data_IF_470492419787
#
_entry.id   IF_470492419787
#
_cell.length_a   1.000
_cell.length_b   1.000
_cell.length_c   1.000
_cell.angle_alpha   90.00
_cell.angle_beta   90.00
_cell.angle_gamma   90.00
#
_symmetry.space_group_name_H-M   'P 1'
#
loop_
_entity.id
_entity.type
_entity.pdbx_description
1 polymer ?
#
# COMPACT_ATOMS: atom_id res chain seq x y z
N UNK A 1 4.29 -22.09 -5.51
CA UNK A 1 3.90 -20.46 -5.13
C UNK A 1 4.28 -19.98 -6.15
N UNK A 2 3.49 -18.72 -6.96
CA UNK A 2 4.35 -17.93 -7.99
C UNK A 2 4.93 -16.79 -7.41
N UNK A 3 6.23 -16.82 -7.17
CA UNK A 3 6.30 -15.25 -6.60
C UNK A 3 6.35 -14.10 -7.63
N UNK A 4 5.56 -12.96 -6.97
CA UNK A 4 5.30 -11.77 -7.36
C UNK A 4 6.64 -11.40 -8.37
N UNK A 5 6.67 -11.09 -9.69
CA UNK A 5 7.17 -10.60 -10.41
C UNK A 5 8.46 -9.44 -9.81
N UNK A 6 9.85 -9.72 -9.53
CA UNK A 6 10.67 -8.73 -9.02
C UNK A 6 10.47 -7.24 -9.49
N UNK A 7 10.07 -6.21 -8.39
CA UNK A 7 10.39 -4.81 -8.46
C UNK A 7 11.06 -4.67 -9.42
N UNK A 8 10.35 -3.60 -10.35
CA UNK A 8 11.16 -2.92 -11.28
C UNK A 8 11.93 -1.65 -10.81
N UNK A 9 13.30 -1.71 -11.26
CA UNK A 9 13.55 -0.82 -10.70
C UNK A 9 13.37 1.13 -11.51
N UNK A 10 13.15 1.54 -10.16
CA UNK A 10 12.19 2.91 -10.64
C UNK A 10 10.62 2.72 -10.76
N UNK A 11 10.19 1.43 -10.08
CA UNK A 11 9.10 1.31 -9.63
C UNK A 11 8.90 2.69 -8.05
N UNK A 12 7.39 2.89 -8.10
CA UNK A 12 7.65 3.92 -6.64
C UNK A 12 6.21 3.15 -5.85
N UNK A 13 5.76 3.48 -4.76
CA UNK A 13 4.48 2.87 -4.18
C UNK A 13 4.40 4.28 -3.05
N UNK A 14 2.99 4.24 -2.91
CA UNK A 14 2.54 5.46 -1.68
C UNK A 14 1.80 4.06 -0.37
N UNK A 15 2.32 4.17 0.97
CA UNK A 15 2.68 3.26 1.68
C UNK A 15 2.09 4.30 3.15
N UNK A 16 1.13 3.69 3.96
CA UNK A 16 1.35 3.72 5.26
C UNK A 16 2.03 2.88 6.41
N UNK A 17 3.30 3.93 6.66
CA UNK A 17 4.11 2.83 7.43
C UNK A 17 3.11 2.48 9.05
N UNK A 18 3.65 1.01 9.09
CA UNK A 18 2.74 1.01 10.84
C UNK A 18 3.96 0.30 11.80
N UNK A 19 5.02 0.68 12.01
CA UNK A 19 6.17 0.51 12.49
C UNK A 19 5.88 -0.35 13.71
N UNK A 20 4.31 -0.07 14.67
CA UNK A 20 4.15 -0.57 15.64
C UNK A 20 3.95 -1.72 15.50
N UNK A 21 3.72 -2.67 13.75
CA UNK A 21 3.18 -3.95 13.54
C UNK A 21 4.66 -4.65 13.48
N UNK A 22 5.57 -4.26 13.44
CA UNK A 22 7.05 -4.85 12.92
C UNK A 22 7.17 -6.18 14.23
N UNK A 23 6.90 -5.90 15.59
CA UNK A 23 7.02 -6.93 16.35
C UNK A 23 6.45 -8.36 16.23
N UNK A 24 5.67 -8.54 15.37
CA UNK A 24 4.69 -9.25 15.50
C UNK A 24 4.62 -10.14 13.97
N UNK A 25 5.04 -9.28 12.87
CA UNK A 25 4.68 -9.61 11.42
C UNK A 25 6.28 -9.51 10.92
N UNK A 26 7.85 -8.90 11.45
CA UNK A 26 8.36 -9.29 10.69
C UNK A 26 9.50 -10.35 10.57
N UNK A 27 8.98 -11.67 11.26
CA UNK A 27 9.39 -12.85 10.60
C UNK A 27 8.74 -13.10 9.85
N UNK A 28 7.46 -13.36 9.98
CA UNK A 28 6.77 -13.21 8.67
C UNK A 28 7.08 -12.78 7.30
N UNK A 29 7.15 -11.53 7.56
CA UNK A 29 7.27 -10.87 5.97
C UNK A 29 8.41 -10.42 5.92
N UNK A 30 9.63 -11.02 6.17
CA UNK A 30 11.29 -11.55 5.91
C UNK A 30 11.18 -12.70 4.72
N UNK A 31 10.09 -13.55 5.24
CA UNK A 31 10.05 -14.75 4.70
C UNK A 31 9.12 -14.79 3.62
N UNK A 32 8.05 -14.33 3.30
CA UNK A 32 6.76 -14.18 2.38
C UNK A 32 6.49 -12.96 1.92
N UNK A 33 6.96 -12.08 2.19
CA UNK A 33 6.66 -10.99 1.15
C UNK A 33 8.31 -10.12 0.50
N UNK A 34 8.25 -10.04 -0.35
CA UNK A 34 9.62 -9.51 -1.20
C UNK A 34 9.68 -8.22 -0.15
N UNK A 35 8.91 -7.47 -0.51
CA UNK A 35 9.15 -5.66 0.18
C UNK A 35 9.97 -5.98 1.69
N UNK A 36 9.87 -6.53 1.94
CA UNK A 36 10.87 -6.58 3.17
C UNK A 36 12.48 -7.19 2.95
N UNK A 37 12.77 -7.48 1.45
CA UNK A 37 13.85 -7.80 1.43
C UNK A 37 14.46 -6.73 0.92
N UNK A 38 13.81 -5.30 0.48
CA UNK A 38 13.83 -4.23 -0.02
C UNK A 38 13.94 -2.97 1.13
N UNK A 39 14.12 -3.64 2.35
CA UNK A 39 13.92 -2.72 3.23
C UNK A 39 12.76 -1.77 3.92
N UNK A 40 11.57 -2.27 3.44
CA UNK A 40 10.17 -1.51 3.80
C UNK A 40 9.56 -2.17 4.86
N UNK A 41 9.16 -1.32 5.34
CA UNK A 41 8.98 -1.73 6.80
C UNK A 41 7.16 -1.99 6.96
N UNK A 42 7.21 -2.84 8.06
CA UNK A 42 5.26 -3.12 8.24
C UNK A 42 4.41 -1.95 7.50
N UNK A 43 3.37 -1.93 6.88
CA UNK A 43 3.07 -1.38 6.32
C UNK A 43 1.75 -1.08 5.66
N UNK A 44 0.89 -0.49 4.96
CA UNK A 44 -0.55 -1.09 4.40
C UNK A 44 -0.45 0.64 3.02
N UNK A 45 -0.28 -0.66 1.98
CA UNK A 45 -0.24 -0.35 0.82
C UNK A 45 -1.63 0.85 0.27
N UNK A 46 -0.95 1.84 0.21
CA UNK A 46 -2.36 2.66 -0.33
C UNK A 46 -2.32 2.99 -1.97
N UNK A 47 -1.12 2.52 -2.71
CA UNK A 47 -1.17 2.55 -4.54
C UNK A 47 0.31 2.13 -4.08
N UNK A 48 -0.08 1.02 -5.35
CA UNK A 48 1.68 0.53 -6.35
C UNK A 48 0.66 -0.16 -7.22
N UNK A 49 2.09 -0.32 -8.56
CA UNK A 49 2.50 0.83 -8.67
C UNK A 49 2.09 2.24 -8.56
N UNK A 50 2.73 2.90 -8.39
CA UNK A 50 2.76 4.86 -8.59
C UNK A 50 3.13 5.18 -9.94
N UNK A 51 3.33 6.55 -9.55
CA UNK A 51 4.19 7.25 -10.91
C UNK A 51 5.38 6.66 -10.94
N UNK A 52 5.97 6.26 -12.01
CA UNK A 52 7.72 6.05 -11.92
C UNK A 52 8.55 7.02 -11.74
N UNK A 53 9.59 7.01 -10.61
CA UNK A 53 10.39 7.58 -10.55
C UNK A 53 10.69 8.68 -11.13
N UNK A 54 10.90 8.72 -12.61
CA UNK A 54 11.25 9.70 -13.13
C UNK A 54 9.78 10.74 -13.27
N UNK A 55 8.87 10.74 -13.22
CA UNK A 55 7.24 11.42 -12.93
C UNK A 55 7.47 11.72 -11.77
N UNK A 56 8.44 11.52 -11.04
CA UNK A 56 8.11 12.18 -9.43
C UNK A 56 9.02 13.31 -9.01
N UNK A 57 8.45 14.77 -9.87
CA UNK A 57 8.41 15.89 -9.50
C UNK A 57 8.07 17.32 -7.91
N UNK A 58 8.52 17.75 -7.94
CA UNK A 58 7.93 18.47 -6.94
C UNK A 58 6.39 18.74 -6.97
N UNK A 59 6.06 18.89 -8.08
CA UNK A 59 4.64 19.32 -8.36
C UNK A 59 3.61 18.01 -7.72
N UNK A 60 4.14 16.78 -8.45
CA UNK A 60 3.51 15.79 -7.58
C UNK A 60 3.73 15.71 -5.90
N UNK A 61 4.67 15.76 -5.90
CA UNK A 61 4.80 15.61 -4.57
C UNK A 61 4.37 16.79 -3.28
N UNK A 62 3.97 17.94 -4.21
CA UNK A 62 3.11 19.24 -3.71
C UNK A 62 1.55 18.51 -3.82
N UNK A 63 1.18 17.94 -5.01
CA UNK A 63 -0.19 17.50 -5.14
C UNK A 63 -0.58 16.37 -4.02
N UNK A 64 0.28 15.07 -3.54
CA UNK A 64 0.38 14.29 -2.27
C UNK A 64 -0.08 14.94 -1.29
N UNK A 65 1.00 16.09 -0.86
CA UNK A 65 0.73 16.65 -0.02
C UNK A 65 -0.67 17.69 0.51
N UNK A 66 -0.80 18.17 -0.35
CA UNK A 66 -2.34 19.13 -0.69
C UNK A 66 -3.33 17.66 -0.16
N UNK A 67 -3.67 16.84 -1.17
CA UNK A 67 -4.45 15.51 -0.94
C UNK A 67 -4.50 14.85 0.33
N UNK A 68 -3.29 14.80 0.51
CA UNK A 68 -3.36 13.96 2.30
C UNK A 68 -3.25 14.94 3.44
N UNK A 69 -3.49 16.19 3.00
CA UNK A 69 -3.61 17.42 4.38
C UNK A 69 -5.11 17.38 4.29
N UNK A 70 -5.96 17.55 3.68
CA UNK A 70 -7.67 16.76 3.34
C UNK A 70 -8.33 16.15 4.26
N UNK A 71 -7.15 15.19 4.44
CA UNK A 71 -7.80 13.86 5.37
C UNK A 71 -7.96 14.33 6.89
N UNK A 72 -8.39 13.85 7.61
CA UNK A 72 -8.37 13.96 8.94
C UNK A 72 -7.51 12.99 9.44
N UNK A 73 -7.08 13.14 10.86
CA UNK A 73 -6.40 11.93 11.30
C UNK A 73 -7.36 11.04 11.67
N UNK A 74 -6.58 9.48 11.43
CA UNK A 74 -7.79 8.34 12.13
C UNK A 74 -6.80 7.38 12.87
N UNK A 75 -7.48 6.40 13.49
CA UNK A 75 -6.78 5.45 14.32
C UNK A 75 -7.51 4.44 13.58
N UNK A 76 -6.53 3.33 13.32
CA UNK A 76 -6.83 1.99 13.19
C UNK A 76 -6.31 0.95 13.65
N UNK A 77 -7.33 -0.16 14.09
CA UNK A 77 -6.17 -1.36 15.02
C UNK A 77 -6.25 -2.56 13.68
N UNK A 78 -5.63 -3.43 14.09
CA UNK A 78 -4.88 -4.52 13.20
C UNK A 78 -4.96 -6.05 14.30
N UNK A 79 -6.52 -5.93 14.97
CA UNK A 79 -7.15 -7.10 15.53
C UNK A 79 -7.31 -8.63 15.08
N UNK A 80 -7.31 -8.45 13.78
CA UNK A 80 -7.86 -10.13 12.78
C UNK A 80 -6.93 -9.82 11.29
N UNK A 81 -6.91 -11.64 11.51
CA UNK A 81 -5.95 -11.66 10.31
C UNK A 81 -6.90 -12.09 9.14
N UNK A 82 -6.78 -11.71 8.28
CA UNK A 82 -7.61 -11.27 6.52
C UNK A 82 -6.61 -12.66 5.60
N UNK A 83 -7.68 -12.67 4.27
CA UNK A 83 -6.56 -13.95 3.53
C UNK A 83 -7.23 -13.09 2.16
N UNK A 84 -6.20 -13.84 1.15
CA UNK A 84 -6.69 -14.15 -0.77
C UNK A 84 -6.00 -14.86 -1.29
N UNK A 85 -6.70 -15.06 -2.04
CA UNK A 85 -5.33 -16.00 -2.94
C UNK A 85 -4.27 -16.02 -3.17
N UNK A 86 -3.05 -16.65 -2.25
CA UNK A 86 -1.55 -16.71 -2.08
C UNK A 86 -1.58 -15.05 -1.29
N UNK A 87 -1.57 -14.59 -0.28
CA UNK A 87 -1.69 -13.64 0.90
C UNK A 87 -2.71 -14.04 1.97
N UNK A 88 -1.70 -13.97 2.85
CA UNK A 88 -2.49 -13.50 4.33
C UNK A 88 -1.60 -11.60 4.59
N UNK A 89 -2.71 -11.45 5.53
CA UNK A 89 -2.87 -10.12 6.27
C UNK A 89 -3.57 -9.69 7.39
N UNK A 90 -3.18 -8.48 7.45
CA UNK A 90 -3.57 -7.91 9.39
C UNK A 90 -4.96 -6.78 8.78
N UNK A 91 -5.96 -7.72 9.27
CA UNK A 91 -6.99 -7.11 8.78
C UNK A 91 -7.36 -5.31 9.18
N UNK A 92 -7.27 -4.56 8.85
CA UNK A 92 -7.20 -2.94 9.53
C UNK A 92 -8.95 -2.98 9.77
N UNK A 93 -9.07 -2.41 11.31
CA UNK A 93 -10.13 -1.81 11.57
C UNK A 93 -10.57 -0.50 12.26
N UNK A 94 -11.22 0.25 11.71
CA UNK A 94 -11.76 0.31 10.97
C UNK A 94 -11.29 0.64 9.62
N UNK A 95 -11.80 -0.30 8.20
CA UNK A 95 -10.68 -0.16 7.14
C UNK A 95 -10.89 0.89 6.18
N UNK A 96 -11.95 1.51 6.70
CA UNK A 96 -12.82 3.22 5.80
C UNK A 96 -11.93 4.09 5.06
N UNK A 97 -10.74 4.53 6.20
CA UNK A 97 -10.18 5.71 6.45
C UNK A 97 -8.79 5.06 5.40
N UNK A 98 -8.31 3.98 5.39
CA UNK A 98 -7.54 3.89 4.54
C UNK A 98 -7.73 3.33 2.93
N UNK A 99 -8.91 2.84 2.88
CA UNK A 99 -9.60 3.30 1.63
C UNK A 99 -9.79 4.31 1.08
N UNK A 100 -10.41 5.19 1.97
CA UNK A 100 -10.46 6.43 1.19
C UNK A 100 -8.90 6.98 0.73
N UNK A 101 -7.94 6.97 1.31
CA UNK A 101 -6.99 7.52 0.89
C UNK A 101 -6.63 6.54 -0.66
N UNK A 102 -6.83 5.07 -0.87
CA UNK A 102 -6.79 4.77 -2.18
C UNK A 102 -7.35 5.32 -3.34
N UNK A 103 -8.65 5.41 -2.96
CA UNK A 103 -9.80 5.82 -3.72
C UNK A 103 -9.45 7.42 -4.16
N UNK A 104 -8.80 8.30 -3.32
CA UNK A 104 -8.33 9.71 -3.41
C UNK A 104 -7.06 9.72 -4.51
N UNK A 105 -6.46 8.47 -4.07
CA UNK A 105 -4.92 9.03 -5.32
C UNK A 105 -5.49 8.48 -6.71
N UNK A 106 -6.33 7.00 -6.21
CA UNK A 106 -6.52 6.71 -7.96
C UNK A 106 -7.49 7.85 -8.76
N UNK A 107 -8.56 8.49 -7.75
CA UNK A 107 -9.28 9.90 -8.39
C UNK A 107 -8.33 10.84 -9.28
N UNK A 108 -7.19 10.98 -8.38
CA UNK A 108 -6.58 11.80 -9.12
C UNK A 108 -4.99 11.50 -9.79
N UNK A 109 -4.63 10.64 -9.91
CA UNK A 109 -4.32 9.56 -10.99
C UNK A 109 -4.58 8.52 -11.61
N UNK A 110 -5.61 8.12 -12.26
CA UNK A 110 -6.54 7.52 -13.02
C UNK A 110 -5.45 6.67 -13.63
N UNK A 111 -4.31 7.31 -14.27
CA UNK A 111 -2.95 6.35 -15.43
C UNK A 111 -2.48 5.66 -14.15
N UNK A 112 -2.46 5.51 -13.01
CA UNK A 112 -1.55 4.57 -12.31
C UNK A 112 -2.95 3.86 -11.24
N UNK A 113 -3.36 2.79 -12.27
CA UNK A 113 -4.34 1.64 -11.65
C UNK A 113 -3.79 0.51 -10.41
N UNK A 114 -4.25 0.46 -9.11
CA UNK A 114 -3.89 -0.27 -8.43
C UNK A 114 -3.37 -2.00 -9.28
N UNK A 115 -1.95 -2.09 -8.95
CA UNK A 115 -1.56 -3.14 -9.56
C UNK A 115 -1.28 -3.47 -10.73
N UNK A 116 -1.49 -2.50 -11.18
CA UNK A 116 -1.32 -2.25 -13.23
C UNK A 116 -2.83 -2.84 -13.93
N UNK A 117 -4.07 -2.56 -12.48
CA UNK A 117 -5.13 -3.19 -12.81
C UNK A 117 -5.95 -4.71 -13.04
N UNK A 118 -4.50 -5.55 -12.24
CA UNK A 118 -4.63 -6.88 -13.13
C UNK A 118 -5.49 -7.16 -11.45
N UNK A 119 -6.47 -6.67 -10.82
CA UNK A 119 -7.40 -7.10 -9.71
C UNK A 119 -8.89 -6.76 -10.07
N UNK A 120 -8.76 -6.37 -11.11
CA UNK A 120 -10.58 -5.98 -11.60
C UNK A 120 -11.82 -5.57 -10.69
N UNK A 121 -11.06 -4.66 -9.64
CA UNK A 121 -12.52 -3.83 -8.47
C UNK A 121 -11.80 -2.14 -8.74
N UNK A 122 -13.44 -1.94 -8.46
CA UNK A 122 -12.81 -0.52 -7.19
C UNK A 122 -12.49 -0.85 -6.00
N UNK A 123 -11.72 0.15 -5.40
CA UNK A 123 -10.31 -0.25 -4.44
C UNK A 123 -10.09 -1.95 -4.62
N UNK A 124 -8.58 -1.66 -4.88
CA UNK A 124 -8.28 -2.89 -5.00
C UNK A 124 -7.98 -2.71 -3.36
N UNK A 125 -8.28 -4.52 -3.25
CA UNK A 125 -8.28 -4.60 -1.86
C UNK A 125 -7.17 -4.53 -1.00
N UNK A 126 -7.33 -3.31 0.50
CA UNK A 126 -6.02 -3.14 0.99
C UNK A 126 -5.41 -4.45 1.34
N UNK A 127 -4.14 -4.40 1.19
CA UNK A 127 -3.53 -5.42 1.16
C UNK A 127 -2.45 -4.82 2.43
N UNK A 128 -2.68 -4.91 3.54
CA UNK A 128 -2.59 -4.87 4.72
C UNK A 128 -1.16 -5.31 5.05
N UNK A 129 -0.14 -4.72 5.99
CA UNK A 129 1.01 -5.52 6.32
C UNK A 129 1.53 -6.90 5.93
N UNK A 130 2.46 -6.91 4.77
CA UNK A 130 2.72 -7.81 4.04
C UNK A 130 4.32 -7.48 4.52
#
# INVERSE_FOLDING_TARGET
>A
MRVMAPFEIGETALVVEVPSAEPLVRGLRERYDSSAAYGMPAHVTVLYPFLPRERLDDGVLASLRDLFAERRPFEVAFGGVGRFPGVLYLAPDPEGPLRELTEAVMGRWPEAPPYGGRFGGPAGRLRALR
#
